data_IF_237782392229
#
_entry.id   IF_237782392229
#
_cell.length_a   1.000
_cell.length_b   1.000
_cell.length_c   1.000
_cell.angle_alpha   90.00
_cell.angle_beta   90.00
_cell.angle_gamma   90.00
#
_symmetry.space_group_name_H-M   'P 1'
#
loop_
_entity.id
_entity.type
_entity.pdbx_description
1 polymer ?
#
# COMPACT_ATOMS: atom_id res chain seq x y z
N UNK A 1 22.01 -10.33 -9.71
CA UNK A 1 22.47 -10.64 -8.30
C UNK A 1 21.20 -10.54 -7.15
N UNK A 2 20.60 -9.30 -7.24
CA UNK A 2 19.78 -8.72 -6.61
C UNK A 2 18.77 -9.80 -6.05
N UNK A 3 18.09 -10.45 -7.17
CA UNK A 3 16.68 -11.31 -7.24
C UNK A 3 17.16 -12.20 -6.29
N UNK A 4 18.61 -13.13 -6.47
CA UNK A 4 18.47 -14.28 -6.09
C UNK A 4 18.70 -13.85 -4.33
N UNK A 5 19.53 -12.62 -3.63
CA UNK A 5 19.69 -12.18 -2.35
C UNK A 5 17.57 -12.20 -1.57
N UNK A 6 17.32 -11.26 -2.31
CA UNK A 6 15.98 -11.34 -2.30
C UNK A 6 15.50 -12.39 -2.07
N UNK A 7 15.13 -13.50 -2.75
CA UNK A 7 14.78 -14.77 -2.34
C UNK A 7 15.19 -15.54 -1.25
N UNK A 8 16.66 -15.46 -1.16
CA UNK A 8 17.19 -15.89 -0.01
C UNK A 8 16.61 -15.04 1.63
N UNK A 9 16.65 -13.86 1.33
CA UNK A 9 16.08 -13.10 2.89
C UNK A 9 14.51 -13.67 2.76
N UNK A 10 14.03 -13.96 1.70
CA UNK A 10 12.35 -14.22 2.36
C UNK A 10 12.65 -15.55 2.84
N UNK A 11 13.37 -16.57 2.40
CA UNK A 11 13.88 -17.74 2.72
C UNK A 11 13.90 -17.82 4.23
N UNK A 12 14.66 -16.97 5.15
CA UNK A 12 15.13 -16.70 6.02
C UNK A 12 16.56 -16.64 6.56
N UNK A 13 17.56 -17.36 5.36
CA UNK A 13 18.94 -17.58 5.29
C UNK A 13 19.18 -16.22 5.79
N UNK A 14 18.97 -15.31 5.73
CA UNK A 14 19.62 -13.88 7.24
C UNK A 14 18.85 -13.61 8.25
N UNK A 15 18.18 -14.38 8.58
CA UNK A 15 17.19 -13.99 9.76
C UNK A 15 18.03 -15.03 11.16
N UNK A 16 18.28 -13.87 12.11
CA UNK A 16 18.74 -14.40 13.03
C UNK A 16 17.71 -14.47 14.60
N UNK A 17 17.93 -15.62 15.18
CA UNK A 17 16.75 -15.39 16.32
C UNK A 17 16.83 -14.49 17.27
N UNK A 18 17.86 -13.53 17.22
CA UNK A 18 17.80 -12.58 17.97
C UNK A 18 17.68 -11.18 17.59
N UNK A 19 17.53 -11.01 16.24
CA UNK A 19 17.15 -9.80 15.78
C UNK A 19 16.09 -9.13 15.76
N UNK A 20 15.84 -7.62 16.13
CA UNK A 20 14.80 -7.26 16.68
C UNK A 20 13.69 -6.69 15.65
N UNK A 21 12.26 -7.96 15.69
CA UNK A 21 11.20 -7.63 15.28
C UNK A 21 9.75 -8.76 15.38
N UNK A 22 9.03 -8.50 14.94
CA UNK A 22 7.84 -9.09 15.47
C UNK A 22 7.53 -10.23 14.85
N UNK A 23 7.97 -10.46 13.32
CA UNK A 23 7.48 -11.31 12.35
C UNK A 23 8.62 -11.48 11.56
N UNK A 24 8.54 -12.78 10.82
CA UNK A 24 9.60 -13.35 9.45
C UNK A 24 9.34 -12.23 8.84
N UNK A 25 10.74 -12.39 7.81
CA UNK A 25 10.50 -12.17 6.30
C UNK A 25 9.42 -12.19 5.42
N UNK A 26 9.33 -13.63 5.76
CA UNK A 26 7.82 -14.08 4.38
C UNK A 26 6.36 -13.65 5.31
N UNK A 27 6.29 -13.39 6.54
CA UNK A 27 4.93 -12.76 6.99
C UNK A 27 5.28 -11.09 6.33
N UNK A 28 6.31 -10.49 6.56
CA UNK A 28 6.05 -8.92 6.36
C UNK A 28 6.06 -9.34 4.80
N UNK A 29 6.52 -9.88 3.93
CA UNK A 29 6.49 -10.16 2.06
C UNK A 29 4.86 -10.56 2.13
N UNK A 30 4.41 -11.68 2.95
CA UNK A 30 2.28 -12.02 2.83
C UNK A 30 1.77 -10.46 2.90
N UNK A 31 2.00 -9.97 4.08
CA UNK A 31 1.09 -8.94 4.66
C UNK A 31 1.09 -7.71 3.94
N UNK A 32 2.44 -7.19 3.85
CA UNK A 32 2.80 -6.64 2.37
C UNK A 32 1.71 -6.78 1.22
N UNK A 33 1.89 -7.59 0.30
CA UNK A 33 1.22 -7.90 -0.48
C UNK A 33 -0.35 -8.32 -0.53
N UNK A 34 -0.58 -9.06 0.56
CA UNK A 34 -2.15 -8.90 1.01
C UNK A 34 -2.55 -7.87 1.08
N UNK A 35 -1.59 -6.80 1.51
CA UNK A 35 -2.47 -5.26 1.85
C UNK A 35 -2.69 -4.73 0.10
N UNK A 36 -1.44 -5.08 -0.51
CA UNK A 36 -1.70 -4.49 -1.77
C UNK A 36 -2.58 -4.75 -2.79
N UNK A 37 -3.10 -6.02 -2.78
CA UNK A 37 -3.80 -6.64 -3.38
C UNK A 37 -4.86 -6.61 -3.05
N UNK A 38 -5.94 -5.29 -4.27
CA UNK A 38 -7.14 -4.67 -3.82
C UNK A 38 -8.10 -4.63 -5.16
N UNK A 39 -8.90 -4.31 -4.93
CA UNK A 39 -9.93 -3.99 -6.33
C UNK A 39 -9.61 -3.02 -7.18
N UNK A 40 -8.92 -1.78 -6.91
CA UNK A 40 -7.51 -1.08 -7.67
C UNK A 40 -7.19 -1.87 -8.88
N UNK A 41 -6.56 -2.97 -8.47
CA UNK A 41 -5.35 -3.98 -9.12
C UNK A 41 -6.37 -4.63 -10.13
N UNK A 42 -7.30 -4.67 -9.71
CA UNK A 42 -8.35 -5.73 -10.81
C UNK A 42 -9.06 -4.99 -11.74
N UNK A 43 -10.11 -4.60 -10.64
CA UNK A 43 -10.86 -3.20 -11.64
C UNK A 43 -10.51 -2.14 -12.06
N UNK A 44 -9.80 -1.61 -11.64
CA UNK A 44 -8.85 -0.47 -12.36
C UNK A 44 -8.00 -0.78 -13.46
N UNK A 45 -7.55 -1.76 -13.35
CA UNK A 45 -6.65 -1.90 -14.58
C UNK A 45 -7.77 -2.40 -15.59
N UNK A 46 -9.12 -2.83 -15.37
CA UNK A 46 -10.02 -3.42 -16.37
C UNK A 46 -10.37 -2.11 -17.16
N UNK A 47 -11.19 -1.28 -16.22
CA UNK A 47 -11.27 -0.35 -16.77
C UNK A 47 -10.35 0.53 -17.38
N UNK A 48 -9.09 0.85 -17.08
CA UNK A 48 -8.04 1.38 -18.02
C UNK A 48 -8.10 0.70 -19.31
N UNK A 49 -8.11 -0.29 -19.55
CA UNK A 49 -7.54 -1.57 -20.24
C UNK A 49 -9.52 -0.70 -21.63
N UNK A 50 -10.42 -1.28 -21.02
CA UNK A 50 -11.64 -0.78 -21.41
C UNK A 50 -11.54 0.71 -22.28
N UNK A 51 -10.78 1.87 -21.59
CA UNK A 51 -10.90 3.09 -21.83
C UNK A 51 -9.46 3.12 -23.09
N UNK A 52 -8.51 3.10 -22.35
CA UNK A 52 -7.39 3.11 -23.46
C UNK A 52 -6.68 1.95 -24.61
N UNK A 53 -7.50 1.03 -24.14
CA UNK A 53 -7.44 -0.38 -24.95
C UNK A 53 -6.09 -1.19 -24.35
N UNK A 54 -5.64 -2.20 -25.76
CA UNK A 54 -4.61 -2.97 -24.89
C UNK A 54 -3.15 -2.52 -24.29
N UNK A 55 -3.36 -1.35 -25.15
CA UNK A 55 -1.69 -0.88 -25.29
C UNK A 55 -1.81 -0.62 -23.50
N UNK A 56 -2.40 -0.17 -23.05
CA UNK A 56 -2.65 0.33 -21.57
C UNK A 56 -1.91 -0.63 -20.79
N UNK A 57 -2.36 -2.27 -20.82
CA UNK A 57 -1.33 -3.41 -20.11
C UNK A 57 -0.01 -3.21 -19.79
N UNK A 58 0.26 -2.66 -21.03
CA UNK A 58 1.86 -2.63 -21.38
C UNK A 58 2.07 -1.47 -20.70
N UNK A 59 1.74 -0.50 -20.45
CA UNK A 59 2.23 0.67 -20.00
C UNK A 59 2.33 0.47 -18.02
N UNK A 60 0.87 0.10 -17.73
CA UNK A 60 0.97 -0.74 -16.53
C UNK A 60 2.02 -1.39 -15.99
N UNK A 61 1.99 -2.73 -16.75
CA UNK A 61 3.48 -3.37 -16.36
C UNK A 61 4.42 -2.83 -16.60
N UNK A 62 5.09 -1.82 -17.30
CA UNK A 62 6.12 -0.86 -17.66
C UNK A 62 6.46 -0.26 -16.22
N UNK A 63 5.20 0.79 -15.77
CA UNK A 63 5.36 1.63 -14.58
C UNK A 63 5.34 0.66 -13.50
N UNK A 64 5.10 -0.09 -13.31
CA UNK A 64 4.94 -1.51 -12.00
C UNK A 64 6.58 -1.81 -11.81
N UNK A 65 6.98 -2.26 -13.44
CA UNK A 65 8.49 -2.35 -13.34
C UNK A 65 9.53 -1.17 -12.56
N UNK A 66 9.16 0.07 -13.15
CA UNK A 66 9.87 1.29 -12.46
C UNK A 66 9.50 1.64 -10.81
N UNK A 67 8.42 0.88 -10.89
CA UNK A 67 7.86 1.45 -9.46
C UNK A 67 9.04 0.97 -8.10
N UNK A 68 9.15 -0.34 -9.04
CA UNK A 68 10.20 -1.27 -7.56
C UNK A 68 11.37 -0.21 -7.13
N UNK A 69 11.61 0.22 -7.69
CA UNK A 69 12.45 1.01 -7.25
C UNK A 69 12.00 2.19 -6.14
N UNK A 70 11.36 2.79 -6.60
CA UNK A 70 10.37 3.67 -5.57
C UNK A 70 10.10 2.71 -4.38
N UNK A 71 9.47 1.46 -4.23
CA UNK A 71 9.23 0.68 -3.19
C UNK A 71 10.09 0.38 -2.48
N UNK A 72 11.35 -0.26 -3.26
CA UNK A 72 12.73 -0.72 -2.68
C UNK A 72 12.96 0.58 -1.73
N UNK A 73 13.28 1.71 -2.24
CA UNK A 73 14.10 2.90 -1.59
C UNK A 73 13.13 3.63 -0.05
N UNK A 74 11.34 3.44 -0.70
CA UNK A 74 10.82 3.38 0.50
C UNK A 74 11.07 2.39 1.41
N UNK A 75 10.80 1.23 1.13
CA UNK A 75 11.34 0.01 2.43
C UNK A 75 12.23 0.48 2.84
N UNK A 76 13.60 0.38 2.46
CA UNK A 76 14.59 0.61 3.22
C UNK A 76 14.81 2.22 4.21
N UNK A 77 14.04 3.30 3.99
CA UNK A 77 13.80 3.91 4.76
C UNK A 77 13.09 3.77 5.88
N UNK A 78 12.34 3.05 5.65
CA UNK A 78 11.14 2.41 6.60
C UNK A 78 11.79 1.68 7.66
N UNK A 79 12.83 0.83 7.41
CA UNK A 79 13.94 0.16 8.28
C UNK A 79 14.43 0.93 8.92
N UNK A 80 15.44 1.60 7.83
CA UNK A 80 16.58 2.41 8.73
C UNK A 80 16.08 3.74 9.48
N UNK A 81 15.09 3.95 9.56
CA UNK A 81 14.63 5.46 10.72
C UNK A 81 13.83 4.87 11.87
N UNK A 82 13.31 2.97 11.46
CA UNK A 82 12.25 2.90 12.65
C UNK A 82 13.16 3.32 13.80
N UNK A 83 11.97 3.05 14.78
CA UNK A 83 11.78 3.07 16.27
C UNK A 83 11.84 2.45 17.12
N UNK A 84 12.81 2.16 18.02
CA UNK A 84 12.67 1.15 19.07
C UNK A 84 12.53 1.86 20.50
N UNK A 85 10.86 1.43 20.96
CA UNK A 85 10.91 1.76 21.94
C UNK A 85 10.71 0.97 23.02
N UNK A 86 11.43 1.27 24.31
CA UNK A 86 11.69 0.50 25.68
C UNK A 86 10.49 -0.78 26.14
N UNK A 87 9.32 -0.21 25.41
CA UNK A 87 8.02 -1.08 25.56
C UNK A 87 8.30 -2.41 24.69
N UNK A 88 9.73 -2.57 23.77
CA UNK A 88 9.78 -3.80 22.70
C UNK A 88 8.82 -3.43 21.18
N UNK A 89 7.91 -1.79 21.32
CA UNK A 89 6.82 -1.93 20.35
C UNK A 89 7.93 -0.97 19.38
N UNK A 90 7.79 -1.48 17.78
CA UNK A 90 8.86 -0.66 16.55
C UNK A 90 7.88 0.20 15.82
N UNK A 91 7.98 1.58 16.08
CA UNK A 91 7.52 2.25 14.90
C UNK A 91 8.15 2.68 14.00
N UNK A 92 7.79 3.06 12.17
CA UNK A 92 8.40 3.47 11.41
C UNK A 92 7.11 4.07 10.51
N UNK A 93 7.56 3.84 9.13
CA UNK A 93 7.02 4.69 8.01
C UNK A 93 7.33 5.95 8.03
N UNK A 94 6.76 6.72 6.88
CA UNK A 94 6.54 8.00 5.95
C UNK A 94 6.88 9.33 6.91
N UNK A 95 6.27 8.90 7.94
CA UNK A 95 6.63 10.14 9.17
C UNK A 95 7.94 10.37 9.56
N UNK A 96 8.45 9.20 9.87
CA UNK A 96 10.03 9.20 10.95
C UNK A 96 11.07 9.28 9.91
N UNK A 97 10.89 8.64 8.77
CA UNK A 97 12.15 8.82 7.95
C UNK A 97 12.10 10.27 6.79
N UNK A 98 10.74 10.65 6.88
CA UNK A 98 10.91 12.11 6.79
C UNK A 98 11.61 13.21 7.48
N UNK A 99 11.01 13.00 8.97
CA UNK A 99 11.06 13.82 10.22
C UNK A 99 12.98 13.64 10.04
N UNK A 100 13.22 12.59 9.90
CA UNK A 100 14.78 12.10 10.65
C UNK A 100 15.59 12.11 9.45
N UNK A 101 15.42 11.84 8.29
CA UNK A 101 15.95 12.13 6.67
C UNK A 101 16.57 13.28 6.56
N UNK A 102 15.41 14.19 6.74
CA UNK A 102 15.40 15.76 6.60
C UNK A 102 16.33 16.25 7.93
N UNK A 103 15.99 16.02 8.82
CA UNK A 103 16.87 16.49 9.94
C UNK A 103 18.45 16.23 10.12
N UNK A 104 18.88 15.06 9.58
CA UNK A 104 20.18 14.48 9.27
C UNK A 104 20.82 15.45 8.21
N UNK A 105 20.24 16.19 7.55
CA UNK A 105 20.76 16.78 6.28
C UNK A 105 20.75 18.23 6.63
N UNK A 106 20.05 19.08 7.84
CA UNK A 106 20.16 20.28 8.64
C UNK A 106 18.67 20.57 8.20
N UNK A 107 17.74 19.91 7.39
CA UNK A 107 16.51 20.28 6.94
C UNK A 107 15.07 20.18 7.89
N UNK A 108 15.29 20.20 9.40
CA UNK A 108 14.74 19.35 10.03
C UNK A 108 12.86 20.32 10.25
N UNK A 109 12.73 21.71 9.81
CA UNK A 109 11.41 22.10 9.77
C UNK A 109 10.81 21.85 8.39
N UNK A 110 11.50 21.40 7.13
CA UNK A 110 10.60 20.95 6.11
C UNK A 110 10.73 19.45 6.31
N UNK A 111 11.51 18.93 7.12
CA UNK A 111 10.89 17.33 7.46
C UNK A 111 9.64 17.35 8.31
N UNK A 112 9.13 17.97 8.67
CA UNK A 112 8.10 18.36 10.14
C UNK A 112 6.93 18.43 9.09
N UNK A 113 6.80 19.86 8.06
CA UNK A 113 6.21 19.96 7.40
C UNK A 113 5.50 18.88 6.13
N UNK A 114 6.41 17.80 5.67
CA UNK A 114 6.60 16.98 5.16
C UNK A 114 5.26 15.84 5.52
N UNK A 115 6.38 15.49 6.57
CA UNK A 115 5.49 14.59 7.73
C UNK A 115 3.90 14.66 8.24
N UNK A 116 3.84 15.88 8.26
CA UNK A 116 2.52 16.37 8.48
C UNK A 116 1.32 16.43 7.43
N UNK A 117 2.11 17.09 6.18
CA UNK A 117 1.40 16.96 5.12
C UNK A 117 0.38 15.15 4.63
N UNK A 118 2.13 14.33 4.72
CA UNK A 118 2.04 13.01 4.35
C UNK A 118 0.64 12.67 4.80
N UNK A 119 0.70 13.27 6.65
CA UNK A 119 0.00 12.07 7.18
C UNK A 119 -1.58 12.75 6.69
N UNK A 120 -1.56 13.83 6.36
CA UNK A 120 -2.81 14.53 6.44
C UNK A 120 -3.69 13.49 4.85
N UNK A 121 -2.57 13.77 3.89
CA UNK A 121 -2.82 12.35 2.81
C UNK A 121 -3.32 11.63 2.76
N UNK A 122 -2.56 10.59 3.79
CA UNK A 122 -3.22 9.58 4.57
C UNK A 122 -4.54 9.61 4.74
N UNK A 123 -5.06 10.08 5.85
CA UNK A 123 -6.35 9.82 6.31
C UNK A 123 -7.45 10.49 5.22
N UNK A 124 -7.05 11.32 4.10
CA UNK A 124 -7.76 11.91 3.25
C UNK A 124 -8.14 9.97 2.10
N UNK A 125 -6.91 9.73 1.80
CA UNK A 125 -6.70 8.90 0.82
C UNK A 125 -7.41 7.70 1.47
N UNK A 126 -7.46 7.97 2.96
CA UNK A 126 -8.13 6.47 3.16
C UNK A 126 -9.35 6.48 3.29
N UNK A 127 -10.00 7.88 3.02
CA UNK A 127 -11.57 8.09 2.84
C UNK A 127 -12.01 7.82 1.80
N UNK A 128 -11.07 8.43 0.60
CA UNK A 128 -11.60 8.67 -0.56
C UNK A 128 -11.13 7.37 -1.43
N UNK A 129 -9.89 7.20 -1.56
CA UNK A 129 -9.74 5.67 -2.55
C UNK A 129 -9.89 4.19 -2.08
N UNK A 130 -9.70 4.25 -0.73
CA UNK A 130 -9.71 2.65 -0.23
C UNK A 130 -11.06 2.15 0.53
N UNK A 131 -11.82 2.75 0.54
CA UNK A 131 -13.54 2.11 0.87
C UNK A 131 -14.34 2.23 0.09
N UNK A 132 -14.76 4.12 -0.62
CA UNK A 132 -15.46 4.07 -1.27
C UNK A 132 -15.96 3.24 -2.64
N UNK A 133 -14.60 3.15 -3.33
CA UNK A 133 -14.89 2.89 -4.64
C UNK A 133 -14.75 1.24 -4.72
N UNK A 134 -14.30 1.02 -3.32
CA UNK A 134 -14.76 -0.86 -2.89
C UNK A 134 -16.00 -1.12 -2.95
N UNK A 135 -16.64 -0.24 -1.65
CA UNK A 135 -18.39 -0.35 -1.49
C UNK A 135 -19.54 -0.45 -2.92
N UNK A 136 -18.90 0.90 -3.61
CA UNK A 136 -19.28 1.25 -4.70
C UNK A 136 -19.84 -0.05 -5.96
N UNK A 137 -18.68 -0.54 -6.11
CA UNK A 137 -18.24 -1.70 -6.79
C UNK A 137 -18.81 -2.90 -6.70
N UNK A 138 -18.96 -3.13 -5.26
CA UNK A 138 -19.49 -4.57 -4.60
C UNK A 138 -21.38 -3.93 -4.37
N UNK A 139 -21.43 -3.22 -4.17
CA UNK A 139 -23.29 -2.48 -4.43
C UNK A 139 -22.97 -2.77 -5.88
N UNK A 140 -23.33 -2.39 -6.76
CA UNK A 140 -23.31 -1.83 -7.85
C UNK A 140 -23.42 -3.67 -9.00
N UNK A 141 -22.41 -4.69 -8.37
CA UNK A 141 -22.56 -6.23 -8.65
C UNK A 141 -23.91 -6.83 -7.60
N UNK A 142 -23.68 -6.41 -6.55
CA UNK A 142 -24.94 -7.20 -5.71
C UNK A 142 -26.56 -6.60 -6.81
N UNK A 143 -26.47 -5.61 -7.04
CA UNK A 143 -27.85 -4.71 -7.79
C UNK A 143 -27.74 -5.80 -8.70
N UNK A 144 -26.56 -5.55 -9.73
CA UNK A 144 -26.74 -7.02 -10.93
C UNK A 144 -26.95 -8.31 -10.89
N UNK A 145 -26.78 -8.68 -9.51
CA UNK A 145 -26.89 -10.25 -9.53
C UNK A 145 -28.04 -10.20 -9.03
N UNK A 146 -29.00 -9.57 -8.10
CA UNK A 146 -29.98 -9.71 -7.71
C UNK A 146 -31.03 -8.98 -8.16
N UNK A 147 -31.54 -8.92 -9.15
CA UNK A 147 -31.86 -8.42 -10.46
C UNK A 147 -32.43 -6.97 -10.64
N UNK A 148 -31.15 -6.30 -10.73
CA UNK A 148 -30.93 -5.26 -11.17
C UNK A 148 -31.84 -3.98 -10.71
N UNK A 149 -32.68 -3.00 -11.16
CA UNK A 149 -34.11 -2.26 -10.88
C UNK A 149 -34.98 -2.37 -9.82
N UNK A 150 -35.24 -3.90 -10.33
CA UNK A 150 -36.29 -4.87 -9.54
C UNK A 150 -35.15 -5.69 -8.25
N UNK A 151 -34.00 -5.48 -7.56
CA UNK A 151 -33.95 -5.80 -6.87
C UNK A 151 -34.03 -5.52 -5.34
N UNK A 152 -34.60 -6.22 -4.08
CA UNK A 152 -34.81 -5.60 -2.84
C UNK A 152 -34.04 -4.51 -2.59
N UNK A 153 -32.59 -4.77 -2.93
CA UNK A 153 -31.76 -3.33 -2.35
C UNK A 153 -31.61 -2.69 -3.77
N UNK A 154 -32.20 -2.07 -4.57
CA UNK A 154 -32.64 -1.05 -5.07
C UNK A 154 -33.45 -0.20 -4.43
N UNK A 155 -32.53 1.18 -4.72
CA UNK A 155 -32.66 2.58 -3.74
C UNK A 155 -32.88 2.33 -2.16
N UNK A 156 -32.40 1.23 -1.75
CA UNK A 156 -31.69 1.34 -0.45
C UNK A 156 -29.74 1.24 -0.66
N UNK A 157 -29.79 2.23 -1.13
CA UNK A 157 -27.80 2.32 -1.34
C UNK A 157 -27.32 2.41 0.24
N UNK A 158 -27.81 3.06 0.68
CA UNK A 158 -27.70 3.30 2.54
C UNK A 158 -27.29 1.97 3.25
N UNK A 159 -27.88 1.44 2.47
CA UNK A 159 -27.68 -0.52 3.71
C UNK A 159 -26.29 -1.04 3.04
N UNK A 160 -25.90 -0.32 1.89
CA UNK A 160 -24.44 -0.97 1.40
C UNK A 160 -23.36 -0.22 1.33
N UNK A 161 -23.59 0.81 1.62
CA UNK A 161 -22.40 2.01 1.93
C UNK A 161 -21.76 1.90 3.82
#
# INVERSE_FOLDING_TARGET
>A
RAFRLALRTVRGHYSHTGDPGEITHFQALSAAVSGTVGLGNIAGVAIGIMIGGPGVAFWLFLSGFLGMATKFAECTLGVKYREFHTDGRIHGGAMYYLTRGFAERGMAPVGKVLAILFAIFCVFASFGGGNVFQVNQTTSQLLNITGGDGSFFAGKQWVSA
#
